data_IF_894729521829
#
_entry.id   IF_894729521829
#
_cell.length_a   1.000
_cell.length_b   1.000
_cell.length_c   1.000
_cell.angle_alpha   90.00
_cell.angle_beta   90.00
_cell.angle_gamma   90.00
#
_symmetry.space_group_name_H-M   'P 1'
#
loop_
_entity.id
_entity.type
_entity.pdbx_description
1 polymer ?
#
# COMPACT_ATOMS: atom_id res chain seq x y z
N UNK A 1 19.38 71.33 -32.32
CA UNK A 1 19.47 70.18 -31.88
C UNK A 1 19.09 70.17 -30.44
N UNK A 2 18.38 69.32 -30.34
CA UNK A 2 17.18 69.92 -28.84
C UNK A 2 16.82 68.05 -28.95
N UNK A 3 17.40 67.75 -27.42
CA UNK A 3 17.30 66.04 -26.90
C UNK A 3 16.11 66.22 -26.11
N UNK A 4 15.11 65.86 -26.82
CA UNK A 4 13.93 65.40 -26.11
C UNK A 4 13.83 64.23 -24.79
N UNK A 5 14.45 64.13 -23.98
CA UNK A 5 14.37 63.40 -23.06
C UNK A 5 12.72 62.69 -22.70
N UNK A 6 12.39 61.29 -23.50
CA UNK A 6 11.44 60.83 -23.13
C UNK A 6 11.32 59.95 -21.79
N UNK A 7 11.29 60.20 -20.70
CA UNK A 7 10.90 59.61 -19.96
C UNK A 7 9.98 58.33 -19.67
N UNK A 8 10.53 57.21 -19.93
CA UNK A 8 9.19 56.46 -19.35
C UNK A 8 8.74 56.21 -17.93
N UNK A 9 7.95 56.31 -17.68
CA UNK A 9 7.18 56.05 -16.09
C UNK A 9 6.69 54.91 -16.74
N UNK A 10 7.18 53.60 -16.60
CA UNK A 10 6.63 52.11 -16.23
C UNK A 10 6.00 51.98 -14.96
N UNK A 11 4.76 52.37 -15.14
CA UNK A 11 3.61 52.25 -13.74
C UNK A 11 3.61 50.35 -13.93
N UNK A 12 3.97 50.18 -13.08
CA UNK A 12 4.09 48.43 -12.38
C UNK A 12 3.09 48.84 -11.86
N UNK A 13 1.93 47.88 -11.88
CA UNK A 13 0.42 47.63 -11.40
C UNK A 13 1.01 46.48 -10.51
N UNK A 14 1.21 46.84 -9.31
CA UNK A 14 1.16 46.02 -8.23
C UNK A 14 0.06 44.63 -8.61
N UNK A 15 -0.08 43.39 -9.18
CA UNK A 15 -1.47 42.76 -9.12
C UNK A 15 -1.63 42.29 -7.18
N UNK A 16 -2.46 42.59 -6.73
CA UNK A 16 -2.70 42.50 -5.16
C UNK A 16 -3.24 40.43 -5.13
N UNK A 17 -2.57 39.53 -4.91
CA UNK A 17 -2.90 38.48 -4.77
C UNK A 17 -3.73 37.77 -3.85
N UNK A 18 -4.92 37.68 -3.22
CA UNK A 18 -5.60 36.90 -2.65
C UNK A 18 -5.03 35.82 -2.89
N UNK A 19 -4.97 34.93 -1.59
CA UNK A 19 -4.04 33.74 -1.29
C UNK A 19 -5.20 32.64 -0.44
N UNK A 20 -5.59 31.47 -0.91
CA UNK A 20 -6.15 30.57 0.03
C UNK A 20 -5.58 29.56 0.07
N UNK A 21 -5.35 28.87 1.27
CA UNK A 21 -4.82 28.08 2.15
C UNK A 21 -5.64 27.19 2.43
N UNK A 22 -5.62 25.88 2.09
CA UNK A 22 -6.41 24.77 2.43
C UNK A 22 -5.34 24.19 4.16
N UNK A 23 -5.55 24.82 5.00
CA UNK A 23 -4.77 24.68 6.29
C UNK A 23 -4.89 23.10 7.03
N UNK A 24 -6.25 22.29 6.47
CA UNK A 24 -5.74 20.87 6.86
C UNK A 24 -5.02 20.41 5.62
N UNK A 25 -3.41 19.77 5.73
CA UNK A 25 -2.77 19.27 5.09
C UNK A 25 -3.28 17.98 4.04
N UNK A 26 -4.20 17.37 4.58
CA UNK A 26 -4.92 16.64 3.49
C UNK A 26 -5.23 16.43 2.41
N UNK A 27 -4.67 16.14 1.55
CA UNK A 27 -5.65 16.18 0.02
C UNK A 27 -6.21 15.18 -0.09
N UNK A 28 -6.60 14.75 1.38
CA UNK A 28 -7.34 13.28 1.39
C UNK A 28 -8.68 13.53 2.35
N UNK A 29 -9.93 13.43 1.91
CA UNK A 29 -10.90 13.58 2.74
C UNK A 29 -11.82 12.76 2.31
N UNK A 30 -12.71 12.32 3.33
CA UNK A 30 -14.18 11.59 3.64
C UNK A 30 -15.74 12.11 2.98
N UNK A 31 -16.30 11.41 2.19
CA UNK A 31 -17.36 11.85 2.18
C UNK A 31 -18.55 11.63 3.04
N UNK A 32 -19.41 13.22 3.31
CA UNK A 32 -19.87 12.96 4.48
C UNK A 32 -19.50 13.69 5.73
N UNK A 33 -18.30 14.14 5.52
CA UNK A 33 -17.11 14.51 6.73
C UNK A 33 -16.58 16.26 6.68
N UNK A 34 -16.16 16.94 7.23
CA UNK A 34 -16.18 18.09 7.39
C UNK A 34 -14.19 18.26 7.15
N UNK A 35 -14.51 19.31 6.29
CA UNK A 35 -13.22 19.94 5.66
C UNK A 35 -13.02 21.47 6.12
N UNK A 36 -12.22 21.82 6.45
CA UNK A 36 -11.59 23.13 7.34
C UNK A 36 -10.66 23.68 6.07
N UNK A 37 -10.70 25.02 5.80
CA UNK A 37 -10.10 25.54 5.40
C UNK A 37 -9.62 27.11 5.77
N UNK A 38 -8.82 27.95 5.49
CA UNK A 38 -8.53 29.32 5.63
C UNK A 38 -8.03 29.95 4.76
N UNK A 39 -8.32 31.58 4.45
CA UNK A 39 -8.25 32.50 3.36
C UNK A 39 -7.66 33.38 4.08
N UNK A 40 -6.28 33.97 3.24
CA UNK A 40 -5.67 35.29 3.71
C UNK A 40 -5.86 35.77 2.93
N UNK A 41 -5.82 37.23 2.80
CA UNK A 41 -6.10 38.19 2.05
C UNK A 41 -4.69 38.75 2.25
N UNK A 42 -3.96 39.40 1.62
CA UNK A 42 -3.04 40.61 1.65
C UNK A 42 -3.62 41.81 1.99
N UNK A 43 -4.63 41.85 0.99
CA UNK A 43 -5.46 43.29 1.23
C UNK A 43 -6.28 43.68 2.38
N UNK A 44 -6.07 44.03 2.82
CA UNK A 44 -7.03 44.68 4.33
C UNK A 44 -7.74 45.34 3.84
N UNK A 45 -7.73 45.90 2.94
CA UNK A 45 -9.42 46.80 2.41
C UNK A 45 -10.32 46.11 1.55
N UNK A 46 -10.05 45.02 0.99
CA UNK A 46 -10.46 44.04 0.16
C UNK A 46 -10.85 43.01 0.89
N UNK A 47 -12.09 42.58 1.16
CA UNK A 47 -12.97 41.19 2.35
C UNK A 47 -13.57 40.82 1.22
N UNK A 48 -13.02 40.01 0.80
CA UNK A 48 -14.34 38.92 -0.70
C UNK A 48 -15.30 38.55 -0.20
N UNK A 49 -16.52 38.48 -0.89
CA UNK A 49 -17.15 37.20 -0.40
C UNK A 49 -16.68 35.95 -1.25
N UNK A 50 -16.81 34.70 -0.67
CA UNK A 50 -15.89 34.00 -1.99
C UNK A 50 -16.96 32.72 -1.81
N UNK A 51 -16.33 31.73 -3.09
CA UNK A 51 -17.96 30.81 -3.42
C UNK A 51 -16.33 29.43 -3.60
N UNK A 52 -16.68 28.39 -2.84
CA UNK A 52 -15.97 27.28 -2.77
C UNK A 52 -17.02 26.44 -3.70
N UNK A 53 -16.55 25.58 -4.55
CA UNK A 53 -16.92 24.18 -5.01
C UNK A 53 -16.15 23.42 -5.31
N UNK A 54 -16.65 21.97 -5.56
CA UNK A 54 -16.12 20.88 -5.69
C UNK A 54 -16.44 20.25 -6.93
N UNK A 55 -15.56 20.15 -7.73
CA UNK A 55 -15.78 19.30 -9.52
C UNK A 55 -15.06 18.06 -9.24
N UNK A 56 -15.59 17.67 -9.96
CA UNK A 56 -15.57 16.30 -10.69
C UNK A 56 -14.20 16.13 -12.07
N UNK A 57 -13.61 15.20 -12.75
CA UNK A 57 -12.57 15.17 -13.61
C UNK A 57 -13.39 15.98 -14.85
N UNK A 58 -14.56 15.54 -14.99
CA UNK A 58 -15.56 16.02 -15.96
C UNK A 58 -15.87 17.52 -15.99
N UNK A 59 -15.52 18.00 -15.04
CA UNK A 59 -15.54 19.78 -14.53
C UNK A 59 -17.28 19.72 -14.03
N UNK A 60 -17.63 18.89 -13.49
CA UNK A 60 -19.29 19.02 -13.26
C UNK A 60 -19.27 19.30 -12.23
N UNK A 61 -19.84 20.50 -11.81
CA UNK A 61 -20.22 21.28 -9.97
C UNK A 61 -20.96 19.97 -9.33
N UNK A 62 -20.07 18.91 -8.32
CA UNK A 62 -21.33 18.35 -7.18
C UNK A 62 -21.65 19.02 -6.26
N UNK A 63 -20.93 20.10 -5.92
CA UNK A 63 -21.16 20.59 -4.36
C UNK A 63 -20.55 22.13 -4.32
N UNK A 64 -21.08 23.08 -3.84
CA UNK A 64 -20.73 24.26 -3.54
C UNK A 64 -21.92 25.35 -2.63
N UNK A 65 -20.59 26.11 -1.90
CA UNK A 65 -21.32 27.18 -1.12
C UNK A 65 -20.62 28.58 -0.87
N UNK A 66 -21.24 29.71 -0.58
CA UNK A 66 -20.25 31.30 -0.73
C UNK A 66 -20.41 31.13 0.99
N UNK A 67 -19.31 32.31 0.71
CA UNK A 67 -18.79 32.26 2.80
C UNK A 67 -18.22 33.58 2.24
N UNK A 68 -19.37 34.58 3.42
CA UNK A 68 -19.14 35.83 3.51
C UNK A 68 -17.92 35.80 4.17
N UNK A 69 -16.51 36.55 3.95
CA UNK A 69 -15.35 36.66 4.69
C UNK A 69 -15.95 37.78 4.97
N UNK A 70 -15.55 38.16 6.53
CA UNK A 70 -15.49 39.74 7.62
C UNK A 70 -14.35 40.33 7.63
N UNK A 71 -13.15 39.27 7.76
CA UNK A 71 -11.93 39.55 8.66
C UNK A 71 -11.03 38.25 8.02
N UNK A 72 -9.85 38.82 7.81
CA UNK A 72 -8.50 37.76 7.62
C UNK A 72 -7.60 37.76 8.78
N UNK A 73 -7.40 36.51 8.76
CA UNK A 73 -7.46 35.37 8.51
C UNK A 73 -9.02 35.03 8.99
N UNK A 74 -9.88 34.10 7.50
CA UNK A 74 -10.82 33.70 7.87
C UNK A 74 -10.65 31.85 7.73
N UNK A 75 -11.38 31.27 8.73
CA UNK A 75 -10.97 30.24 8.72
C UNK A 75 -12.93 29.80 9.13
N UNK A 76 -13.09 29.19 8.21
CA UNK A 76 -14.41 27.91 8.13
C UNK A 76 -14.05 26.60 7.85
N UNK A 77 -15.64 26.05 8.01
CA UNK A 77 -15.71 24.40 7.44
C UNK A 77 -16.45 24.45 6.59
N UNK A 78 -16.42 23.08 5.37
CA UNK A 78 -17.14 22.65 4.43
C UNK A 78 -17.94 20.95 4.88
N UNK A 79 -19.02 21.02 5.16
CA UNK A 79 -19.15 19.67 4.68
C UNK A 79 -19.58 19.04 3.77
N UNK A 80 -18.68 17.99 2.75
CA UNK A 80 -18.84 17.06 2.04
C UNK A 80 -19.87 16.68 1.62
N UNK A 81 -20.84 16.65 0.77
CA UNK A 81 -21.44 15.57 0.52
C UNK A 81 -21.52 14.28 0.52
N UNK A 82 -22.10 13.17 1.35
CA UNK A 82 -22.09 11.83 1.48
C UNK A 82 -22.49 11.11 0.40
N UNK A 83 -22.95 11.76 -0.64
CA UNK A 83 -23.08 11.02 -2.03
C UNK A 83 -21.67 11.26 -2.92
N UNK A 84 -20.74 12.04 -2.79
CA UNK A 84 -19.58 11.99 -3.38
C UNK A 84 -19.22 10.63 -3.66
N UNK A 85 -18.56 10.37 -5.13
CA UNK A 85 -18.37 8.98 -4.82
C UNK A 85 -16.47 9.19 -4.57
N UNK A 86 -15.59 7.59 -4.39
CA UNK A 86 -14.39 8.09 -4.14
C UNK A 86 -13.63 8.16 -5.53
N UNK A 87 -12.96 9.14 -5.22
CA UNK A 87 -12.15 9.68 -6.78
C UNK A 87 -11.50 11.07 -6.61
N UNK A 88 -10.62 11.35 -7.72
CA UNK A 88 -10.17 12.89 -7.47
C UNK A 88 -11.20 13.78 -8.15
N UNK A 89 -10.72 15.13 -7.19
CA UNK A 89 -11.57 16.23 -7.14
C UNK A 89 -11.12 17.02 -7.47
N UNK A 90 -11.15 18.90 -8.09
CA UNK A 90 -10.89 19.74 -7.87
C UNK A 90 -11.35 20.76 -7.04
N UNK A 91 -11.19 21.29 -6.15
CA UNK A 91 -11.55 22.24 -5.08
C UNK A 91 -11.25 24.09 -5.42
N UNK A 92 -12.11 24.50 -6.38
CA UNK A 92 -11.90 25.84 -6.67
C UNK A 92 -12.57 26.64 -5.63
N UNK A 93 -11.87 27.95 -5.54
CA UNK A 93 -12.32 28.92 -4.65
C UNK A 93 -12.60 30.11 -6.17
N UNK A 94 -13.86 31.01 -5.96
CA UNK A 94 -13.61 32.25 -6.12
C UNK A 94 -13.88 33.44 -5.31
N UNK A 95 -13.38 34.33 -6.56
CA UNK A 95 -14.00 35.71 -5.60
C UNK A 95 -15.36 35.89 -6.55
N UNK A 96 -16.52 35.86 -5.54
CA UNK A 96 -18.11 35.75 -5.69
C UNK A 96 -18.07 37.53 -6.43
N UNK A 97 -17.94 38.26 -6.62
CA UNK A 97 -18.18 39.67 -7.04
C UNK A 97 -18.18 39.37 -8.72
N UNK A 98 -16.21 38.84 -9.32
CA UNK A 98 -16.01 38.37 -10.60
C UNK A 98 -16.00 37.54 -10.90
N UNK A 99 -16.11 36.70 -10.38
CA UNK A 99 -16.41 34.82 -11.15
C UNK A 99 -14.73 34.59 -10.82
N UNK A 100 -13.72 34.96 -10.50
CA UNK A 100 -12.64 35.12 -10.92
C UNK A 100 -11.77 33.78 -10.10
N UNK A 101 -11.27 32.90 -10.40
CA UNK A 101 -10.79 32.00 -9.86
C UNK A 101 -9.28 32.34 -8.68
N UNK A 102 -9.50 32.64 -7.32
CA UNK A 102 -8.70 32.86 -6.40
C UNK A 102 -7.19 31.39 -6.30
N UNK A 103 -7.98 30.30 -6.25
CA UNK A 103 -7.36 28.98 -5.99
C UNK A 103 -7.92 27.55 -6.43
N UNK A 104 -7.19 27.15 -7.19
CA UNK A 104 -7.68 25.82 -7.32
C UNK A 104 -6.59 24.69 -7.30
N UNK A 105 -7.60 23.44 -6.08
CA UNK A 105 -6.35 22.46 -5.68
C UNK A 105 -6.92 21.05 -5.88
N UNK A 106 -5.99 20.15 -5.85
CA UNK A 106 -6.29 18.85 -6.21
C UNK A 106 -6.58 18.07 -4.77
N UNK A 107 -8.31 17.21 -5.03
CA UNK A 107 -8.29 16.76 -3.61
C UNK A 107 -8.75 15.14 -4.28
N UNK A 108 -8.69 14.50 -3.31
CA UNK A 108 -8.74 12.67 -2.79
C UNK A 108 -10.43 13.07 -1.98
N UNK A 109 -11.54 12.36 -2.54
CA UNK A 109 -12.55 11.76 -1.79
C UNK A 109 -12.77 10.68 -1.47
N UNK A 110 -13.04 9.74 -0.01
CA UNK A 110 -13.27 8.88 -0.17
C UNK A 110 -14.61 8.58 0.11
N UNK A 111 -15.44 7.90 -0.91
CA UNK A 111 -16.78 7.29 -0.19
C UNK A 111 -16.82 5.88 0.76
N UNK A 112 -17.18 5.70 1.91
CA UNK A 112 -16.87 4.51 2.98
C UNK A 112 -18.10 3.78 2.41
N UNK A 113 -19.07 4.09 1.95
CA UNK A 113 -20.32 3.84 1.54
C UNK A 113 -19.82 2.23 0.26
N UNK A 114 -19.58 3.13 -0.37
CA UNK A 114 -19.24 2.45 -1.79
C UNK A 114 -18.24 1.21 -1.58
N UNK A 115 -17.47 1.12 -0.16
CA UNK A 115 -16.83 -0.16 -0.33
C UNK A 115 -17.58 -1.34 0.32
N UNK A 116 -18.78 -0.62 0.66
CA UNK A 116 -19.84 -1.82 1.68
C UNK A 116 -21.01 -2.46 0.89
N UNK A 117 -21.07 -2.15 -0.64
CA UNK A 117 -21.97 -2.64 -2.03
C UNK A 117 -21.52 -3.23 -2.74
N UNK A 118 -20.57 -4.51 -2.59
CA UNK A 118 -20.78 -5.63 -3.22
C UNK A 118 -20.54 -6.96 -2.34
N UNK A 119 -21.61 -7.62 -2.22
CA UNK A 119 -21.32 -8.94 -1.85
C UNK A 119 -22.85 -9.86 -1.90
N UNK A 120 -21.98 -10.81 -2.64
CA UNK A 120 -22.56 -11.80 -3.00
C UNK A 120 -23.22 -12.80 -2.11
N UNK A 121 -24.56 -13.56 -2.62
CA UNK A 121 -24.95 -14.90 -1.93
C UNK A 121 -24.80 -16.14 -2.30
N UNK A 122 -24.62 -17.07 -1.00
CA UNK A 122 -24.88 -17.88 -1.28
C UNK A 122 -24.02 -18.57 -0.38
N UNK A 123 -23.87 -19.92 0.53
CA UNK A 123 -22.91 -20.57 1.51
C UNK A 123 -23.19 -22.02 1.20
N UNK A 124 -21.91 -22.52 1.26
CA UNK A 124 -21.67 -23.83 1.45
C UNK A 124 -20.62 -24.38 2.19
N UNK A 125 -20.70 -25.39 2.79
CA UNK A 125 -19.76 -25.60 3.56
C UNK A 125 -18.44 -26.24 2.57
N UNK A 126 -16.66 -25.85 2.74
CA UNK A 126 -15.99 -25.82 2.37
C UNK A 126 -14.69 -26.78 3.08
N UNK A 127 -14.82 -28.52 2.34
CA UNK A 127 -13.67 -28.90 2.58
C UNK A 127 -12.51 -28.42 1.95
N UNK A 128 -11.40 -28.25 2.70
CA UNK A 128 -9.94 -27.97 2.13
C UNK A 128 -8.89 -28.81 2.30
N UNK A 129 -9.27 -30.03 1.30
CA UNK A 129 -8.12 -30.98 1.79
C UNK A 129 -6.77 -30.99 1.07
N UNK A 130 -6.22 -30.27 0.54
CA UNK A 130 -4.71 -29.56 -0.76
C UNK A 130 -3.75 -28.51 0.08
N UNK A 131 -2.82 -28.62 -0.25
CA UNK A 131 -1.12 -28.07 0.57
C UNK A 131 -1.65 -26.28 -0.22
N UNK A 132 -1.26 -25.61 0.81
CA UNK A 132 -1.14 -24.01 0.50
C UNK A 132 -2.47 -23.73 -0.30
N UNK A 133 -3.00 -22.27 -0.09
CA UNK A 133 -3.90 -21.56 -0.55
C UNK A 133 -3.97 -19.79 -0.58
N UNK A 134 -4.64 -19.51 -1.52
CA UNK A 134 -4.44 -18.42 -1.88
C UNK A 134 -6.24 -17.50 -1.96
N UNK A 135 -6.17 -16.59 -1.20
CA UNK A 135 -7.81 -15.73 -1.12
C UNK A 135 -7.79 -14.53 -1.84
N UNK A 136 -8.74 -14.75 -2.64
CA UNK A 136 -9.22 -13.20 -3.62
C UNK A 136 -10.05 -12.31 -2.88
N UNK A 137 -10.14 -11.30 -2.14
CA UNK A 137 -10.75 -10.98 -1.58
C UNK A 137 -11.14 -9.21 -1.89
N UNK A 138 -12.03 -8.23 -1.47
CA UNK A 138 -12.53 -7.04 -2.22
C UNK A 138 -13.09 -6.84 -0.73
N UNK A 139 -11.91 -7.20 0.63
CA UNK A 139 -12.41 -6.54 1.69
C UNK A 139 -11.50 -6.20 2.75
N UNK A 140 -12.09 -4.84 3.69
CA UNK A 140 -11.20 -4.69 4.75
C UNK A 140 -10.89 -5.67 5.95
N UNK A 141 -9.96 -6.66 5.71
CA UNK A 141 -10.18 -7.74 6.67
C UNK A 141 -9.07 -7.21 8.63
N UNK A 142 -10.06 -6.81 9.39
CA UNK A 142 -9.39 -6.69 10.29
C UNK A 142 -9.24 -7.43 11.71
N UNK A 143 -10.28 -9.24 10.97
CA UNK A 143 -10.21 -10.19 11.85
C UNK A 143 -8.86 -10.98 12.33
N UNK A 144 -8.88 -11.45 13.13
CA UNK A 144 -7.53 -12.58 13.36
C UNK A 144 -7.77 -13.61 12.52
N UNK A 145 -7.08 -13.87 11.57
CA UNK A 145 -6.88 -15.52 10.93
C UNK A 145 -6.12 -16.70 11.48
N UNK A 146 -6.72 -17.34 12.00
CA UNK A 146 -6.43 -18.51 12.71
C UNK A 146 -6.26 -20.03 11.47
N UNK A 147 -4.94 -20.91 11.79
CA UNK A 147 -5.31 -22.01 11.12
C UNK A 147 -4.39 -23.03 11.29
N UNK A 148 -4.42 -24.49 11.42
CA UNK A 148 -4.01 -25.53 11.42
C UNK A 148 -2.89 -26.18 10.73
N UNK A 149 -1.68 -26.13 11.01
CA UNK A 149 -0.35 -26.82 9.89
C UNK A 149 -0.48 -28.13 10.63
N UNK A 150 -0.73 -29.05 9.50
CA UNK A 150 -0.88 -30.52 9.98
C UNK A 150 0.22 -31.00 8.19
N UNK A 151 1.53 -32.42 8.63
CA UNK A 151 1.33 -32.66 8.13
C UNK A 151 1.71 -34.42 7.95
N UNK A 152 1.34 -35.11 7.18
CA UNK A 152 0.58 -36.56 7.49
C UNK A 152 -0.69 -36.74 8.60
N UNK A 153 -1.57 -35.67 8.07
CA UNK A 153 -2.53 -35.06 9.50
C UNK A 153 -2.47 -35.11 10.41
N UNK A 154 -1.16 -34.71 11.46
CA UNK A 154 -0.88 -34.88 12.41
C UNK A 154 -0.42 -33.36 12.62
N UNK A 155 -0.70 -32.53 13.82
CA UNK A 155 -0.57 -30.89 13.63
C UNK A 155 0.83 -31.19 14.08
N UNK A 156 1.56 -29.81 13.68
CA UNK A 156 3.30 -29.74 13.60
C UNK A 156 3.33 -28.34 14.50
N UNK A 157 4.01 -28.33 15.54
CA UNK A 157 4.50 -27.50 16.65
C UNK A 157 5.66 -27.22 16.24
N UNK A 158 5.61 -25.85 16.40
CA UNK A 158 7.06 -24.95 16.16
C UNK A 158 7.40 -24.59 14.32
N UNK A 159 6.20 -24.74 13.76
CA UNK A 159 6.48 -24.45 12.15
C UNK A 159 6.21 -22.86 12.11
N UNK A 160 7.04 -22.49 11.26
CA UNK A 160 7.02 -21.08 10.67
C UNK A 160 6.16 -20.89 10.01
N UNK A 161 4.68 -20.41 9.88
CA UNK A 161 4.19 -20.22 8.66
C UNK A 161 4.27 -18.90 8.65
N UNK A 162 4.33 -18.08 7.47
CA UNK A 162 3.80 -16.82 6.96
C UNK A 162 2.49 -16.56 6.04
N UNK A 163 2.50 -15.63 5.95
CA UNK A 163 0.91 -14.73 5.11
C UNK A 163 1.88 -13.40 4.51
N UNK A 164 1.46 -13.78 3.28
CA UNK A 164 1.97 -12.94 2.39
C UNK A 164 0.95 -12.00 1.29
N UNK A 165 0.32 -10.30 1.95
CA UNK A 165 -0.91 -10.18 1.26
C UNK A 165 -0.36 -8.73 -0.16
N UNK A 166 -0.28 -9.06 -1.77
CA UNK A 166 -0.08 -8.96 -2.47
C UNK A 166 -1.61 -7.79 -2.94
N UNK A 167 -1.16 -6.56 -3.44
CA UNK A 167 -2.24 -5.65 -3.38
C UNK A 167 -1.66 -4.09 -3.22
N UNK A 168 -2.24 -3.41 -2.83
CA UNK A 168 -2.42 -2.12 -2.14
C UNK A 168 -1.72 -1.97 -1.24
N UNK A 169 -2.16 -2.86 -0.46
CA UNK A 169 -1.19 -2.94 1.15
C UNK A 169 0.26 -4.22 0.69
N UNK A 170 0.73 -4.43 0.70
CA UNK A 170 2.05 -5.11 0.02
C UNK A 170 2.20 -5.53 1.67
N UNK A 171 2.07 -6.42 2.17
CA UNK A 171 1.55 -7.04 3.96
C UNK A 171 2.46 -8.10 3.85
N UNK A 172 3.73 -8.14 4.88
CA UNK A 172 4.17 -9.61 5.00
C UNK A 172 3.80 -9.44 6.78
N UNK A 173 3.74 -10.76 6.86
CA UNK A 173 3.58 -11.70 8.91
C UNK A 173 4.21 -13.05 8.56
N UNK A 174 4.77 -13.20 9.99
CA UNK A 174 4.95 -14.56 10.33
C UNK A 174 4.46 -15.22 11.50
N UNK A 175 4.21 -16.41 11.63
CA UNK A 175 3.55 -16.67 12.80
C UNK A 175 4.37 -18.21 13.36
N UNK A 176 4.23 -18.18 14.38
CA UNK A 176 5.11 -20.17 14.94
C UNK A 176 3.84 -20.75 15.02
N UNK A 177 3.64 -22.17 14.60
CA UNK A 177 2.51 -22.84 15.57
C UNK A 177 3.21 -23.03 16.66
N UNK A 178 1.76 -23.34 17.92
CA UNK A 178 1.84 -23.48 19.33
C UNK A 178 1.66 -24.98 19.15
N UNK A 179 1.66 -25.70 20.27
CA UNK A 179 1.64 -27.06 20.59
C UNK A 179 0.73 -28.23 20.07
N UNK A 180 -0.27 -27.47 19.15
CA UNK A 180 -1.32 -27.92 18.25
C UNK A 180 -1.72 -27.62 17.01
N UNK A 181 -0.60 -27.24 16.68
CA UNK A 181 -0.24 -26.67 14.86
C UNK A 181 -1.06 -25.32 14.79
N UNK A 182 -1.48 -24.67 16.28
CA UNK A 182 -2.52 -23.38 16.03
C UNK A 182 -1.03 -22.23 15.16
N UNK A 183 -1.79 -21.79 14.50
CA UNK A 183 -1.11 -20.07 14.19
C UNK A 183 -2.07 -18.83 14.38
N UNK A 184 -2.31 -17.99 14.27
CA UNK A 184 -2.56 -17.09 14.40
C UNK A 184 -2.29 -15.69 13.75
N UNK A 185 -2.76 -14.60 12.81
CA UNK A 185 -2.28 -13.53 12.21
C UNK A 185 -3.53 -12.88 12.26
N UNK A 186 -3.20 -11.65 12.69
CA UNK A 186 -3.80 -10.29 13.44
C UNK A 186 -3.49 -9.37 11.69
N UNK A 187 -3.77 -9.74 11.04
CA UNK A 187 -3.50 -8.73 9.98
C UNK A 187 -4.40 -7.38 9.88
N UNK A 188 -4.20 -6.40 9.39
CA UNK A 188 -5.02 -4.85 8.86
C UNK A 188 -4.96 -4.91 7.44
N UNK A 189 -5.68 -5.79 6.19
CA UNK A 189 -5.45 -5.50 5.02
C UNK A 189 -6.48 -4.23 4.50
N UNK A 190 -6.49 -4.12 3.65
CA UNK A 190 -7.70 -2.97 2.57
C UNK A 190 -7.81 -3.41 1.19
N UNK A 191 -8.51 -3.22 0.67
CA UNK A 191 -8.61 -3.44 -0.71
C UNK A 191 -8.87 -4.76 -1.61
N UNK A 192 -8.25 -5.21 -2.66
CA UNK A 192 -8.52 -6.61 -3.33
C UNK A 192 -6.99 -6.93 -3.08
N UNK A 193 -7.10 -7.77 -2.13
CA UNK A 193 -5.35 -8.44 -2.19
C UNK A 193 -5.64 -9.97 -2.87
N UNK A 194 -4.39 -10.80 -3.45
CA UNK A 194 -4.33 -12.19 -2.54
C UNK A 194 -3.08 -12.21 -2.35
N UNK A 195 -4.07 -13.08 -0.60
CA UNK A 195 -3.54 -13.87 0.51
C UNK A 195 -2.54 -15.13 0.19
N UNK A 196 -1.66 -15.00 0.66
CA UNK A 196 -0.63 -16.59 0.22
C UNK A 196 -0.34 -17.00 1.52
N UNK A 197 -0.60 -18.45 1.76
CA UNK A 197 0.22 -18.83 3.01
C UNK A 197 1.33 -19.52 2.36
N UNK A 198 2.21 -19.84 3.13
CA UNK A 198 2.85 -21.07 3.12
C UNK A 198 3.95 -21.24 4.71
N UNK A 199 4.43 -22.41 4.01
CA UNK A 199 6.00 -22.29 5.45
C UNK A 199 7.34 -22.41 5.09
N UNK A 200 7.94 -21.87 5.89
CA UNK A 200 9.30 -21.06 6.06
C UNK A 200 10.36 -22.43 5.79
N UNK A 201 10.18 -23.77 6.61
CA UNK A 201 11.08 -24.30 7.23
C UNK A 201 11.41 -25.76 6.14
N UNK A 202 10.46 -25.31 5.26
CA UNK A 202 11.00 -26.55 3.90
C UNK A 202 11.20 -27.80 3.95
N UNK A 203 11.16 -28.73 5.47
CA UNK A 203 11.59 -29.73 5.76
C UNK A 203 10.72 -30.82 5.47
N UNK A 204 9.36 -30.12 5.53
CA UNK A 204 8.30 -31.08 5.84
C UNK A 204 7.66 -31.54 4.51
N UNK A 205 7.54 -32.71 4.64
CA UNK A 205 6.49 -33.07 3.15
C UNK A 205 5.30 -33.29 3.23
N UNK A 206 4.04 -33.06 2.46
CA UNK A 206 2.69 -33.56 2.82
C UNK A 206 2.47 -32.46 4.05
N UNK A 207 2.51 -31.55 3.93
CA UNK A 207 1.83 -30.30 4.71
C UNK A 207 0.72 -30.11 4.11
N UNK A 208 -0.27 -29.89 4.60
CA UNK A 208 -1.34 -28.81 4.70
C UNK A 208 -1.84 -27.90 5.72
N UNK A 209 -2.13 -26.95 5.54
CA UNK A 209 -2.41 -25.59 6.08
C UNK A 209 -4.00 -25.69 5.95
N UNK A 210 -4.99 -25.64 7.19
CA UNK A 210 -6.01 -25.49 7.60
C UNK A 210 -6.77 -24.11 8.07
N UNK A 211 -7.32 -23.58 7.31
CA UNK A 211 -7.69 -21.86 7.75
C UNK A 211 -9.05 -22.54 9.08
N UNK A 212 -9.06 -22.18 9.96
CA UNK A 212 -9.65 -22.19 11.26
C UNK A 212 -10.48 -21.09 11.22
N UNK A 213 -11.07 -20.62 10.44
CA UNK A 213 -11.13 -18.84 10.71
C UNK A 213 -13.03 -19.53 11.35
N UNK A 214 -13.57 -19.47 12.25
CA UNK A 214 -14.76 -19.24 13.12
C UNK A 214 -15.64 -18.71 12.66
N UNK A 215 -15.47 -17.63 12.11
CA UNK A 215 -16.11 -15.91 12.36
C UNK A 215 -16.42 -15.80 10.71
N UNK A 216 -16.05 -16.68 9.98
CA UNK A 216 -16.01 -16.47 8.27
C UNK A 216 -17.60 -16.55 8.37
N UNK A 217 -18.51 -17.00 8.75
CA UNK A 217 -20.09 -16.99 8.71
C UNK A 217 -20.47 -15.59 9.29
N UNK A 218 -19.68 -15.01 10.22
CA UNK A 218 -20.37 -13.36 10.59
C UNK A 218 -19.60 -12.59 9.53
N UNK A 219 -18.93 -12.84 8.96
CA UNK A 219 -17.86 -12.00 7.52
C UNK A 219 -19.38 -12.10 5.85
N UNK A 220 -19.85 -13.31 6.39
CA UNK A 220 -20.81 -13.63 5.03
C UNK A 220 -22.76 -13.06 5.50
N UNK A 221 -22.53 -13.23 6.87
CA UNK A 221 -23.88 -13.46 7.59
C UNK A 221 -23.93 -11.54 7.85
N UNK A 222 -23.59 -10.61 7.34
CA UNK A 222 -24.32 -9.45 7.35
C UNK A 222 -25.24 -9.31 6.74
N UNK A 223 -26.48 -9.88 7.29
CA UNK A 223 -27.98 -10.03 6.33
C UNK A 223 -28.03 -8.42 6.76
N UNK A 224 -28.45 -7.53 5.89
CA UNK A 224 -29.18 -6.31 6.16
C UNK A 224 -29.33 -5.67 7.21
N UNK A 225 -27.63 -4.83 7.65
CA UNK A 225 -27.46 -3.97 8.99
C UNK A 225 -28.72 -2.85 7.94
N UNK A 226 -29.96 -2.98 8.89
CA UNK A 226 -31.39 -1.87 8.91
C UNK A 226 -30.22 -0.92 9.45
N UNK A 227 -29.89 0.06 8.51
CA UNK A 227 -29.32 1.36 8.88
C UNK A 227 -29.91 1.85 10.06
N UNK A 228 -29.20 1.03 11.33
CA UNK A 228 -29.32 1.95 12.51
C UNK A 228 -29.89 3.30 12.61
N UNK A 229 -30.81 3.94 12.91
CA UNK A 229 -30.98 5.91 13.03
C UNK A 229 -29.51 6.14 13.11
N UNK A 230 -28.83 6.73 12.30
CA UNK A 230 -27.41 7.30 12.90
C UNK A 230 -27.25 8.25 13.67
N UNK A 231 -26.93 7.36 14.86
CA UNK A 231 -26.91 8.91 16.38
C UNK A 231 -25.59 8.81 15.76
N UNK A 232 -25.46 10.58 15.30
CA UNK A 232 -24.38 11.21 14.55
C UNK A 232 -23.97 12.05 16.15
N UNK A 233 -23.88 11.07 17.45
CA UNK A 233 -22.97 11.49 18.58
C UNK A 233 -21.72 10.60 19.03
N UNK A 234 -21.69 9.87 18.12
CA UNK A 234 -20.48 9.07 18.46
C UNK A 234 -19.14 8.64 17.36
N UNK A 235 -19.71 9.76 16.50
CA UNK A 235 -17.95 10.10 15.38
C UNK A 235 -16.83 10.99 16.27
N UNK A 236 -17.14 11.19 17.63
CA UNK A 236 -16.49 12.05 18.12
C UNK A 236 -15.17 10.91 18.97
N UNK A 237 -15.69 9.80 18.57
CA UNK A 237 -15.20 8.78 19.17
C UNK A 237 -14.05 7.57 18.33
N UNK A 238 -14.50 7.82 17.23
CA UNK A 238 -13.17 7.02 16.01
C UNK A 238 -11.98 8.19 15.91
N UNK A 239 -11.23 7.35 16.75
CA UNK A 239 -9.98 7.60 17.44
C UNK A 239 -8.89 7.93 16.56
N UNK A 240 -9.14 9.18 16.05
CA UNK A 240 -8.00 10.52 15.31
C UNK A 240 -6.64 9.71 14.91
N UNK A 241 -6.32 8.90 15.96
CA UNK A 241 -5.19 7.92 15.39
C UNK A 241 -5.64 6.85 14.13
N UNK A 242 -6.64 6.66 14.22
CA UNK A 242 -6.85 5.54 13.04
C UNK A 242 -7.32 6.21 11.92
N UNK A 243 -7.98 7.16 11.88
CA UNK A 243 -8.19 8.31 10.59
C UNK A 243 -6.72 8.52 10.13
N UNK A 244 -6.36 9.26 10.65
CA UNK A 244 -5.20 9.60 10.60
C UNK A 244 -3.95 8.19 9.84
N UNK A 245 -3.97 7.21 10.75
CA UNK A 245 -3.07 5.79 9.95
C UNK A 245 -3.77 5.35 8.70
N UNK A 246 -5.25 5.43 8.52
CA UNK A 246 -6.20 5.01 7.12
C UNK A 246 -5.99 5.82 6.20
N UNK A 247 -5.35 7.31 6.39
CA UNK A 247 -5.51 8.28 5.71
C UNK A 247 -4.04 8.42 5.43
N UNK A 248 -2.92 8.41 5.82
CA UNK A 248 -1.69 8.05 5.55
C UNK A 248 -1.62 7.05 5.02
N UNK A 249 -1.95 5.41 5.11
CA UNK A 249 -1.60 4.81 4.10
C UNK A 249 -2.31 4.94 2.71
N UNK A 250 -3.23 5.64 2.60
CA UNK A 250 -3.92 5.54 1.13
C UNK A 250 -3.53 7.01 0.14
N UNK A 251 -2.81 7.88 1.07
CA UNK A 251 -2.11 9.38 0.43
C UNK A 251 -1.19 8.82 -0.16
N UNK A 252 -0.61 7.67 0.28
CA UNK A 252 1.35 7.15 0.03
C UNK A 252 0.57 6.44 -1.24
N UNK A 253 -0.23 5.63 -1.45
CA UNK A 253 -0.68 4.67 -2.74
C UNK A 253 -0.96 5.72 -3.40
N UNK A 254 -1.37 7.21 -3.95
CA UNK A 254 -1.99 7.70 -4.83
C UNK A 254 -0.97 8.53 -5.44
N UNK A 255 -0.03 8.91 -5.03
CA UNK A 255 0.96 9.88 -5.45
C UNK A 255 2.13 9.09 -6.80
N UNK A 256 1.91 8.16 -6.98
CA UNK A 256 2.95 6.92 -8.14
C UNK A 256 2.58 7.57 -9.87
N UNK A 257 3.08 8.28 -9.92
CA UNK A 257 3.68 7.88 -11.56
C UNK A 257 3.87 6.47 -11.81
N UNK A 258 3.93 5.31 -12.82
CA UNK A 258 4.07 4.30 -12.82
C UNK A 258 5.39 4.09 -12.46
N UNK A 259 5.26 3.68 -11.21
CA UNK A 259 6.32 3.06 -10.22
C UNK A 259 6.27 1.71 -9.89
N UNK A 260 7.44 1.19 -10.34
CA UNK A 260 7.50 -0.26 -9.99
C UNK A 260 6.60 -1.06 -8.97
N UNK A 261 5.98 -2.39 -8.73
CA UNK A 261 5.44 -2.58 -8.01
C UNK A 261 6.54 -3.24 -7.06
N UNK A 262 7.00 -2.27 -6.24
CA UNK A 262 8.09 -2.24 -5.21
C UNK A 262 7.09 -2.98 -4.07
N UNK A 263 7.41 -3.87 -3.48
CA UNK A 263 7.33 -4.04 -2.03
C UNK A 263 7.03 -2.26 -1.16
N UNK A 264 6.05 -2.02 -0.68
CA UNK A 264 5.95 -0.64 -0.50
C UNK A 264 7.24 -0.04 0.26
N UNK A 265 7.24 1.26 -0.23
CA UNK A 265 8.35 2.48 0.45
C UNK A 265 9.38 2.29 1.60
N UNK A 266 8.92 1.14 2.08
CA UNK A 266 9.23 1.25 3.90
C UNK A 266 10.13 -0.41 3.76
N UNK A 267 10.66 -0.97 2.96
CA UNK A 267 11.83 -1.58 2.78
C UNK A 267 13.37 -0.49 2.54
N UNK A 268 13.97 -0.83 3.32
CA UNK A 268 15.80 -0.23 2.92
C UNK A 268 16.35 -1.04 1.97
N UNK A 269 16.81 -0.53 0.58
CA UNK A 269 17.65 -1.50 -0.22
C UNK A 269 18.71 -0.17 -0.54
N UNK A 270 20.06 -1.28 0.41
CA UNK A 270 20.95 -0.75 0.44
C UNK A 270 22.19 -0.81 -0.86
N UNK A 271 21.47 -1.59 -2.03
CA UNK A 271 22.34 -1.46 -3.53
C UNK A 271 20.81 -1.99 -4.19
N UNK A 272 20.42 -0.85 -5.38
CA UNK A 272 19.80 -2.10 -6.25
C UNK A 272 20.67 -1.26 -7.90
N UNK A 273 20.43 -3.03 -8.46
CA UNK A 273 21.58 -3.37 -9.76
C UNK A 273 20.50 -3.97 -10.77
N UNK A 274 20.43 -2.90 -11.59
CA UNK A 274 19.16 -3.02 -13.21
C UNK A 274 20.46 -3.88 -13.93
N UNK A 275 19.69 -4.80 -14.53
CA UNK A 275 19.84 -6.26 -15.47
C UNK A 275 19.81 -5.36 -16.68
N UNK A 276 19.31 -4.50 -17.21
CA UNK A 276 19.70 -3.45 -18.49
C UNK A 276 20.68 -2.87 -18.99
N UNK A 277 21.69 -2.41 -17.63
CA UNK A 277 23.18 -1.98 -17.73
C UNK A 277 23.96 -2.95 -18.03
N UNK A 278 24.08 -3.97 -17.97
CA UNK A 278 24.83 -5.14 -18.13
C UNK A 278 24.69 -6.48 -18.84
N UNK A 279 24.00 -5.66 -19.92
CA UNK A 279 23.63 -6.92 -21.25
C UNK A 279 24.62 -8.35 -21.89
N UNK A 280 25.88 -8.14 -21.14
CA UNK A 280 26.70 -9.02 -21.81
C UNK A 280 26.93 -10.38 -20.91
N UNK A 281 25.90 -10.44 -19.88
CA UNK A 281 25.76 -11.29 -18.94
C UNK A 281 24.88 -12.75 -19.35
N UNK A 282 25.52 -13.84 -19.21
CA UNK A 282 24.64 -14.91 -19.95
C UNK A 282 23.61 -15.64 -19.00
N UNK A 283 23.86 -15.62 -17.93
CA UNK A 283 22.85 -15.93 -16.78
C UNK A 283 22.48 -15.34 -15.74
N UNK A 284 21.92 -15.26 -14.54
CA UNK A 284 21.61 -14.99 -13.68
C UNK A 284 22.52 -14.95 -12.51
N UNK A 285 22.95 -16.19 -12.67
CA UNK A 285 23.84 -17.04 -11.87
C UNK A 285 25.33 -15.79 -11.77
N UNK A 286 25.82 -15.99 -13.28
CA UNK A 286 26.68 -15.25 -13.54
C UNK A 286 26.40 -13.31 -12.95
N UNK A 287 25.09 -12.96 -13.58
CA UNK A 287 24.94 -11.51 -12.88
C UNK A 287 25.08 -11.91 -11.43
N UNK A 288 24.68 -12.22 -10.30
CA UNK A 288 24.68 -12.06 -9.33
C UNK A 288 25.88 -12.31 -9.02
N UNK A 289 26.72 -13.47 -9.13
CA UNK A 289 28.47 -13.35 -8.98
C UNK A 289 29.18 -12.39 -9.24
N UNK A 290 28.84 -11.72 -10.41
CA UNK A 290 29.83 -10.28 -10.83
C UNK A 290 29.42 -9.15 -9.92
N UNK A 291 27.70 -8.96 -10.13
CA UNK A 291 27.35 -7.33 -9.99
C UNK A 291 26.97 -7.30 -8.32
N UNK A 292 26.47 -8.47 -7.78
CA UNK A 292 25.85 -8.28 -6.53
C UNK A 292 26.90 -8.45 -5.14
N UNK A 293 27.04 -6.81 -4.47
CA UNK A 293 28.09 -6.89 -3.83
C UNK A 293 28.55 -7.59 -2.61
N UNK A 294 29.54 -7.92 -1.75
CA UNK A 294 29.78 -8.21 -0.64
C UNK A 294 28.81 -9.74 0.04
N UNK A 295 29.03 -10.42 -1.15
CA UNK A 295 28.35 -12.03 -1.38
C UNK A 295 29.74 -12.98 -1.37
N UNK A 296 29.08 -14.38 -0.76
CA UNK A 296 29.63 -15.51 -0.71
C UNK A 296 29.28 -16.14 -1.36
N UNK A 297 29.11 -17.21 -2.25
CA UNK A 297 28.73 -18.09 -2.97
C UNK A 297 29.21 -19.34 -2.93
N UNK A 298 28.52 -20.18 -2.41
CA UNK A 298 29.23 -22.25 -2.10
C UNK A 298 28.25 -23.11 -2.66
N UNK A 299 29.39 -23.63 -3.69
CA UNK A 299 29.01 -24.96 -4.35
C UNK A 299 28.90 -25.97 -3.77
N UNK A 300 28.30 -26.64 -3.39
CA UNK A 300 28.08 -28.16 -2.66
C UNK A 300 27.27 -29.09 -3.49
N UNK A 301 27.95 -29.78 -4.41
CA UNK A 301 27.22 -31.07 -5.19
C UNK A 301 25.63 -30.92 -5.50
N UNK A 302 24.90 -29.68 -6.28
CA UNK A 302 23.19 -29.93 -6.62
C UNK A 302 22.99 -28.65 -5.51
N UNK A 303 23.36 -28.28 -4.40
CA UNK A 303 23.59 -27.36 -3.53
C UNK A 303 24.30 -26.10 -3.40
N UNK A 304 23.61 -24.70 -4.18
CA UNK A 304 24.24 -23.52 -4.69
C UNK A 304 23.60 -22.80 -3.00
N UNK A 305 24.63 -22.07 -2.65
CA UNK A 305 24.35 -21.05 -1.54
C UNK A 305 24.65 -19.52 -1.53
N UNK A 306 24.11 -19.01 -1.58
CA UNK A 306 24.34 -17.23 -1.23
C UNK A 306 24.47 -17.14 0.16
N UNK A 307 25.65 -16.27 0.64
CA UNK A 307 25.27 -15.42 2.07
C UNK A 307 25.99 -14.02 2.09
N UNK A 308 24.87 -13.18 2.67
CA UNK A 308 25.83 -11.59 2.55
C UNK A 308 26.70 -11.24 3.42
N UNK A 309 27.69 -10.34 3.49
CA UNK A 309 28.52 -9.53 4.47
C UNK A 309 27.43 -9.49 5.55
N UNK A 310 27.84 -9.43 7.07
CA UNK A 310 27.50 -8.61 7.87
C UNK A 310 28.59 -7.42 7.90
N UNK A 311 28.15 -6.14 7.72
CA UNK A 311 28.73 -5.20 7.21
C UNK A 311 29.57 -4.63 8.92
N UNK A 312 28.54 -5.39 9.94
CA UNK A 312 29.14 -4.78 11.34
C UNK A 312 30.28 -5.19 11.72
N UNK A 313 29.87 -6.98 11.42
CA UNK A 313 31.49 -7.89 11.96
C UNK A 313 31.82 -7.92 11.36
N UNK A 314 32.05 -7.27 9.88
CA UNK A 314 32.92 -7.96 8.77
C UNK A 314 33.21 -9.12 8.54
N UNK A 315 32.26 -10.47 8.50
CA UNK A 315 31.72 -11.61 8.68
C UNK A 315 30.47 -11.89 7.73
N UNK A 316 30.76 -12.62 6.79
CA UNK A 316 29.46 -13.52 6.43
C UNK A 316 28.32 -13.76 7.05
N UNK A 317 27.19 -13.47 7.38
CA UNK A 317 26.09 -14.24 7.79
C UNK A 317 26.42 -16.00 7.69
N UNK A 318 25.64 -16.47 8.52
CA UNK A 318 25.69 -18.07 8.90
C UNK A 318 24.53 -19.10 8.18
N UNK A 319 23.64 -17.94 7.98
CA UNK A 319 22.54 -18.36 7.20
C UNK A 319 22.61 -17.63 5.58
N UNK A 320 21.56 -18.46 5.27
CA UNK A 320 21.26 -17.67 3.55
C UNK A 320 19.98 -16.62 3.98
N UNK A 321 20.40 -15.22 3.10
CA UNK A 321 19.17 -13.98 2.95
C UNK A 321 18.22 -14.51 2.77
N UNK A 322 17.21 -13.65 3.35
CA UNK A 322 15.51 -14.14 2.83
C UNK A 322 15.41 -13.30 0.96
N UNK A 323 14.61 -14.50 0.14
CA UNK A 323 15.00 -14.41 -1.12
C UNK A 323 13.34 -14.30 -1.41
N UNK A 324 13.62 -12.99 -2.28
CA UNK A 324 12.17 -12.59 -2.72
C UNK A 324 12.34 -12.36 -4.40
N UNK A 325 10.79 -12.89 -5.09
CA UNK A 325 10.95 -12.37 -6.73
C UNK A 325 9.00 -11.73 -6.66
N UNK A 326 9.21 -10.65 -7.22
CA UNK A 326 8.50 -10.06 -7.73
C UNK A 326 6.96 -9.76 -6.30
N UNK A 327 7.62 -9.34 -4.88
CA UNK A 327 7.30 -9.28 -4.20
C UNK A 327 6.90 -10.63 -3.40
N UNK A 328 7.23 -12.11 -4.01
CA UNK A 328 7.02 -13.25 -3.14
C UNK A 328 8.26 -14.19 -2.66
N UNK A 329 8.01 -14.54 -1.30
CA UNK A 329 9.13 -15.09 -0.25
C UNK A 329 8.95 -16.40 -1.83
N UNK A 330 10.67 -16.51 -1.85
CA UNK A 330 10.93 -18.02 -2.27
C UNK A 330 11.83 -18.72 -1.57
N UNK A 331 11.60 -20.24 -1.80
CA UNK A 331 12.64 -20.90 -0.27
C UNK A 331 14.02 -20.84 -0.61
N UNK A 332 14.40 -21.15 -1.60
CA UNK A 332 15.96 -20.83 -1.78
C UNK A 332 16.43 -20.20 -3.42
N UNK A 333 17.99 -20.40 -2.99
CA UNK A 333 18.82 -19.33 -3.62
C UNK A 333 18.66 -19.98 -5.23
N UNK A 334 18.11 -21.00 -5.70
CA UNK A 334 18.10 -22.11 -7.07
C UNK A 334 16.55 -21.53 -7.68
N UNK A 335 15.62 -21.48 -6.74
CA UNK A 335 14.53 -20.59 -7.28
C UNK A 335 14.81 -19.49 -7.79
N UNK A 336 15.57 -18.31 -7.77
CA UNK A 336 16.48 -17.14 -8.28
C UNK A 336 17.32 -17.09 -9.37
N UNK A 337 18.57 -18.38 -9.05
CA UNK A 337 19.07 -18.56 -10.64
C UNK A 337 18.24 -19.17 -12.12
N UNK A 338 17.42 -20.08 -11.68
CA UNK A 338 16.49 -20.59 -12.31
C UNK A 338 15.66 -19.58 -13.31
N UNK A 339 15.53 -17.97 -12.92
CA UNK A 339 15.02 -17.16 -13.96
C UNK A 339 16.19 -16.35 -14.69
N UNK A 340 15.54 -16.73 -15.74
CA UNK A 340 16.39 -15.61 -17.27
C UNK A 340 16.95 -14.76 -17.38
N UNK A 341 18.20 -14.10 -17.22
CA UNK A 341 18.46 -13.33 -17.53
C UNK A 341 18.21 -11.92 -18.16
N UNK A 342 16.78 -12.58 -19.11
CA UNK A 342 16.16 -11.68 -20.52
C UNK A 342 15.11 -11.29 -19.42
N UNK A 343 14.83 -12.27 -18.05
CA UNK A 343 13.39 -11.48 -17.99
C UNK A 343 13.67 -10.80 -16.36
N UNK A 344 14.90 -10.22 -15.89
CA UNK A 344 15.62 -10.07 -14.76
C UNK A 344 15.57 -8.37 -15.36
N UNK A 345 14.85 -7.45 -14.40
CA UNK A 345 14.57 -6.53 -14.42
C UNK A 345 15.57 -5.82 -13.21
N UNK A 346 15.58 -6.37 -12.05
CA UNK A 346 16.86 -5.37 -10.96
C UNK A 346 17.11 -7.15 -10.09
N UNK A 347 18.22 -6.61 -9.66
CA UNK A 347 18.32 -7.10 -7.98
C UNK A 347 18.59 -6.38 -7.40
N UNK A 348 17.73 -6.18 -6.25
CA UNK A 348 18.00 -4.94 -4.90
C UNK A 348 18.68 -5.67 -3.64
N UNK A 349 19.17 -4.88 -2.60
CA UNK A 349 19.94 -6.12 -1.93
C UNK A 349 19.83 -5.39 -0.77
N UNK A 350 19.51 -5.91 0.15
CA UNK A 350 19.50 -5.40 2.15
C UNK A 350 20.71 -6.22 2.63
N UNK A 351 21.41 -5.62 3.30
CA UNK A 351 22.60 -6.81 4.14
C UNK A 351 22.08 -6.44 5.69
N UNK A 352 20.84 -6.18 6.18
CA UNK A 352 20.15 -6.41 7.52
C UNK A 352 20.53 -4.77 8.22
N UNK A 353 19.67 -3.90 7.68
CA UNK A 353 18.72 -2.83 8.47
C UNK A 353 17.59 -3.38 9.35
N UNK A 354 17.58 -2.25 10.41
CA UNK A 354 16.87 -2.51 11.75
C UNK A 354 15.34 -2.23 10.70
N UNK A 355 15.18 -1.55 10.04
CA UNK A 355 13.83 -1.46 8.97
C UNK A 355 13.30 -2.72 8.82
N UNK A 356 14.33 -3.33 8.12
CA UNK A 356 13.77 -4.59 7.47
C UNK A 356 13.51 -5.43 8.44
N UNK A 357 14.42 -5.71 9.46
CA UNK A 357 13.70 -6.48 10.58
C UNK A 357 12.23 -6.03 11.16
N UNK A 358 11.84 -5.19 11.04
CA UNK A 358 10.36 -4.35 11.48
C UNK A 358 9.64 -5.00 10.60
N UNK A 359 10.14 -5.11 9.32
CA UNK A 359 8.93 -5.68 7.90
C UNK A 359 8.83 -7.36 7.95
N UNK A 360 10.17 -7.64 7.85
CA UNK A 360 10.11 -8.97 7.50
C UNK A 360 10.72 -10.17 8.79
N UNK A 361 10.74 -9.40 10.00
CA UNK A 361 10.87 -9.83 11.58
C UNK A 361 12.45 -10.86 11.56
N UNK A 362 12.17 -12.21 11.96
CA UNK A 362 13.75 -12.62 11.80
C UNK A 362 14.40 -13.37 10.45
N UNK A 363 13.57 -12.60 9.63
CA UNK A 363 14.21 -13.44 7.99
C UNK A 363 14.71 -12.63 7.76
N UNK A 364 14.58 -11.11 7.45
CA UNK A 364 15.73 -10.19 7.38
C UNK A 364 16.99 -10.32 7.74
N UNK A 365 16.80 -10.98 9.13
CA UNK A 365 18.54 -10.74 9.41
C UNK A 365 19.53 -11.34 9.09
N UNK A 366 19.45 -11.86 7.99
CA UNK A 366 20.31 -12.21 7.00
C UNK A 366 20.54 -11.37 6.25
N UNK A 367 19.59 -10.48 6.18
CA UNK A 367 19.38 -9.69 4.63
C UNK A 367 18.66 -10.06 3.98
N UNK A 368 18.61 -9.54 2.65
CA UNK A 368 17.03 -9.61 1.77
C UNK A 368 17.91 -9.67 0.50
N UNK A 369 17.69 -10.46 -0.58
CA UNK A 369 17.87 -10.44 -1.94
C UNK A 369 16.77 -10.62 -2.48
N UNK A 370 16.45 -9.08 -3.08
CA UNK A 370 14.72 -9.06 -4.29
C UNK A 370 15.21 -8.88 -5.11
N UNK A 371 14.75 -9.75 -6.00
CA UNK A 371 14.62 -10.15 -7.50
C UNK A 371 13.30 -9.40 -8.23
N UNK A 372 13.53 -8.52 -8.92
CA UNK A 372 12.27 -8.07 -10.32
C UNK A 372 12.66 -8.52 -11.08
N UNK A 373 11.22 -9.23 -11.75
CA UNK A 373 11.07 -9.24 -12.95
C UNK A 373 10.67 -8.21 -13.95
N UNK A 374 10.84 -8.09 -15.83
CA UNK A 374 10.17 -7.12 -16.29
C UNK A 374 8.79 -7.37 -16.01
N UNK A 375 8.20 -8.54 -16.27
CA UNK A 375 6.85 -8.49 -16.05
C UNK A 375 6.02 -8.26 -14.54
N UNK A 376 6.85 -8.59 -13.33
CA UNK A 376 6.32 -7.96 -11.79
C UNK A 376 4.86 -9.20 -12.24
N UNK A 377 5.02 -10.66 -12.40
CA UNK A 377 4.18 -11.81 -12.60
C UNK A 377 4.85 -12.63 -11.57
N UNK A 378 5.79 -13.05 -11.28
CA UNK A 378 6.20 -14.54 -10.90
C UNK A 378 5.46 -15.06 -10.00
N UNK A 379 5.13 -15.85 -9.98
CA UNK A 379 4.73 -17.43 -9.11
C UNK A 379 5.04 -17.93 -9.09
N UNK A 380 5.63 -18.84 -7.96
CA UNK A 380 6.16 -19.47 -7.50
C UNK A 380 5.57 -21.00 -7.72
N UNK A 381 5.84 -21.97 -8.95
CA UNK A 381 5.44 -23.33 -8.99
C UNK A 381 5.46 -24.12 -8.05
N UNK A 382 5.87 -24.25 -7.03
CA UNK A 382 6.00 -25.21 -5.44
C UNK A 382 4.92 -24.80 -4.41
N UNK A 383 4.38 -23.57 -4.74
CA UNK A 383 3.17 -23.09 -4.08
C UNK A 383 1.93 -23.64 -5.06
N UNK A 384 1.40 -25.11 -4.59
CA UNK A 384 -0.20 -25.13 -5.05
C UNK A 384 -0.74 -23.94 -5.12
N UNK A 385 -1.00 -23.17 -6.16
CA UNK A 385 -2.05 -21.61 -6.10
C UNK A 385 -3.52 -22.56 -6.16
N UNK A 386 -3.88 -22.98 -4.74
CA UNK A 386 -5.33 -22.73 -4.43
C UNK A 386 -5.53 -21.66 -4.39
N UNK A 387 -6.31 -21.34 -5.81
CA UNK A 387 -7.16 -20.38 -5.78
C UNK A 387 -8.62 -20.53 -5.29
N UNK A 388 -8.89 -20.10 -4.18
CA UNK A 388 -10.34 -20.21 -3.73
C UNK A 388 -11.49 -19.98 -4.46
N UNK A 389 -12.18 -20.78 -5.15
CA UNK A 389 -13.63 -20.19 -5.98
C UNK A 389 -14.26 -19.72 -5.16
N UNK A 390 -14.11 -18.52 -4.98
CA UNK A 390 -15.21 -17.11 -4.98
C UNK A 390 -15.69 -17.27 -6.04
N UNK A 391 -17.32 -18.33 -6.17
CA UNK A 391 -18.17 -17.44 -7.25
C UNK A 391 -17.79 -17.21 -8.47
N UNK A 392 -18.13 -17.79 -9.53
CA UNK A 392 -18.30 -17.80 -11.07
C UNK A 392 -19.55 -17.61 -11.08
N UNK A 393 -20.00 -16.61 -11.20
CA UNK A 393 -21.49 -15.91 -12.06
C UNK A 393 -22.35 -16.94 -11.77
#
# INVERSE_FOLDING_TARGET
>A
MIFLFCTVLSVTTYCEELKFAITNQQNMLIAGGEMDFEVVSTDANTIPSIYVEIVDAADNRLQAEAFLVEETPYQNTITLSSNLKSGKYLLNVFNLEDNSIISSEAITIINLREFSLKNVQGSKELDLTEHSGSIHSNFSFKQNLKGIVRSAGEPQKSISVFMQCNGDDNLFRISKTDENGLFEFKPTIFGTNEVYFDQLDGKLENISIEIINNDYEKLLSVKDIEPSPFHSKKLTEIDSVTIKNLVKNYADNLTGGQDRKNLGKDFIIDESIVAADYFTLASTEEFISELVPYKKIKNKKNDTRLYLLNKFTSSYFKNEPLFIIDGFIVPDFETILDIKIENLESIDVSYSSQDNLQFFGELAFYGVIQLNTKEGTFRPESGKLIKVKGFNQ
#
